data_IF_906735370731
#
_entry.id   IF_906735370731
#
_cell.length_a   1.000
_cell.length_b   1.000
_cell.length_c   1.000
_cell.angle_alpha   90.00
_cell.angle_beta   90.00
_cell.angle_gamma   90.00
#
_symmetry.space_group_name_H-M   'P 1'
#
loop_
_entity.id
_entity.type
_entity.pdbx_description
1 polymer ?
#
# COMPACT_ATOMS: atom_id res chain seq x y z
N UNK A 1 -65.11 12.24 35.98
CA UNK A 1 -65.46 13.41 34.99
C UNK A 1 -64.15 13.22 33.83
N UNK A 2 -65.12 13.07 32.32
CA UNK A 2 -65.47 12.86 31.62
C UNK A 2 -65.41 14.55 30.79
N UNK A 3 -64.88 14.13 29.25
CA UNK A 3 -65.33 15.06 28.30
C UNK A 3 -64.27 14.50 27.32
N UNK A 4 -64.44 14.01 26.16
CA UNK A 4 -65.03 13.96 24.97
C UNK A 4 -64.21 14.95 23.82
N UNK A 5 -63.78 14.59 23.16
CA UNK A 5 -63.31 14.94 21.95
C UNK A 5 -64.80 15.73 21.10
N UNK A 6 -64.65 16.12 19.94
CA UNK A 6 -64.62 15.37 18.27
C UNK A 6 -63.77 16.06 17.74
N UNK A 7 -63.56 14.84 16.88
CA UNK A 7 -63.37 15.13 14.84
C UNK A 7 -63.77 16.57 14.42
N UNK A 8 -62.61 16.70 12.99
CA UNK A 8 -62.75 17.04 11.90
C UNK A 8 -62.26 16.59 10.84
N UNK A 9 -63.40 15.82 10.06
CA UNK A 9 -62.57 15.45 8.74
C UNK A 9 -62.54 16.79 8.02
N UNK A 10 -61.94 16.85 6.53
CA UNK A 10 -62.00 17.50 5.56
C UNK A 10 -61.17 17.30 4.37
N UNK A 11 -61.86 16.29 3.69
CA UNK A 11 -62.32 16.11 2.06
C UNK A 11 -61.37 16.82 1.21
N UNK A 12 -60.12 15.95 0.60
CA UNK A 12 -59.80 16.31 -0.74
C UNK A 12 -60.81 17.07 -2.15
N UNK A 13 -60.41 17.56 -2.83
CA UNK A 13 -60.74 16.66 -4.31
C UNK A 13 -59.30 16.99 -5.19
N UNK A 14 -59.19 16.25 -5.83
CA UNK A 14 -58.49 15.76 -7.10
C UNK A 14 -58.41 16.92 -7.88
N UNK A 15 -57.52 17.22 -8.87
CA UNK A 15 -57.60 17.82 -10.17
C UNK A 15 -56.34 17.90 -10.91
N UNK A 16 -56.64 16.85 -12.14
CA UNK A 16 -56.50 16.84 -13.66
C UNK A 16 -55.49 17.45 -13.81
N UNK A 17 -54.47 17.30 -14.62
CA UNK A 17 -53.81 18.80 -15.12
C UNK A 17 -52.87 17.67 -16.30
N UNK A 18 -53.49 17.11 -17.66
CA UNK A 18 -53.05 17.33 -18.90
C UNK A 18 -51.62 17.66 -19.20
N UNK A 19 -50.98 16.30 -19.90
CA UNK A 19 -49.83 16.33 -20.60
C UNK A 19 -49.87 17.40 -21.72
N UNK A 20 -48.80 18.03 -22.04
CA UNK A 20 -48.40 18.41 -23.15
C UNK A 20 -46.97 18.09 -23.49
N UNK A 21 -47.25 17.71 -24.67
CA UNK A 21 -46.15 17.40 -25.79
C UNK A 21 -45.82 18.27 -26.50
N UNK A 22 -44.50 18.64 -26.38
CA UNK A 22 -44.11 19.42 -27.00
C UNK A 22 -43.33 19.06 -28.51
N UNK A 23 -43.44 18.84 -29.62
CA UNK A 23 -42.56 18.34 -30.39
C UNK A 23 -41.71 19.45 -30.60
N UNK A 24 -40.30 19.06 -31.01
CA UNK A 24 -38.79 19.80 -31.71
C UNK A 24 -38.66 18.93 -32.78
N UNK A 25 -38.51 20.37 -33.41
CA UNK A 25 -38.28 19.67 -35.30
C UNK A 25 -36.58 19.73 -34.98
N UNK A 26 -36.40 18.14 -36.10
CA UNK A 26 -35.05 17.75 -36.53
C UNK A 26 -34.45 18.78 -37.15
N UNK A 27 -33.75 19.56 -36.63
CA UNK A 27 -32.37 20.27 -37.84
C UNK A 27 -30.88 19.26 -38.23
N UNK A 28 -31.14 19.60 -39.11
CA UNK A 28 -30.29 18.58 -39.95
C UNK A 28 -29.10 19.43 -40.43
N UNK A 29 -27.74 19.29 -39.39
CA UNK A 29 -26.73 19.77 -39.91
C UNK A 29 -25.76 19.26 -40.78
N UNK A 30 -25.19 19.80 -41.93
CA UNK A 30 -24.00 18.36 -42.34
C UNK A 30 -22.60 18.76 -41.88
N UNK A 31 -22.63 17.44 -42.16
CA UNK A 31 -21.15 16.66 -42.43
C UNK A 31 -20.05 17.71 -42.93
N UNK A 32 -19.13 18.03 -42.28
CA UNK A 32 -17.75 18.80 -42.68
C UNK A 32 -16.81 17.69 -42.90
N UNK A 33 -16.57 16.67 -43.23
CA UNK A 33 -14.92 15.84 -43.24
C UNK A 33 -14.07 17.07 -42.75
N UNK A 34 -13.22 16.48 -41.56
CA UNK A 34 -11.80 17.53 -41.66
C UNK A 34 -10.69 16.57 -41.75
N UNK A 35 -9.70 16.09 -42.90
CA UNK A 35 -8.89 15.23 -43.14
C UNK A 35 -7.46 15.58 -42.11
N UNK A 36 -7.27 15.05 -41.66
CA UNK A 36 -6.09 14.91 -40.46
C UNK A 36 -4.83 15.37 -41.75
N UNK A 37 -4.00 16.08 -41.72
CA UNK A 37 -2.05 15.40 -41.51
C UNK A 37 -2.02 14.50 -41.26
N UNK A 38 -1.74 13.24 -42.29
CA UNK A 38 -0.10 12.22 -42.26
C UNK A 38 0.84 13.34 -41.47
N UNK A 39 1.24 12.67 -40.99
CA UNK A 39 3.15 12.95 -40.63
C UNK A 39 4.03 11.96 -41.00
N UNK A 40 4.79 12.08 -42.12
CA UNK A 40 5.54 11.47 -42.60
C UNK A 40 6.76 10.68 -41.70
N UNK A 41 6.90 9.36 -41.69
CA UNK A 41 8.14 8.55 -41.03
C UNK A 41 9.23 9.20 -41.88
N UNK A 42 9.98 9.53 -41.53
CA UNK A 42 11.93 9.89 -41.99
C UNK A 42 12.48 9.53 -41.06
N UNK A 43 12.64 8.18 -42.24
CA UNK A 43 13.99 7.20 -41.50
C UNK A 43 15.33 7.74 -42.02
N UNK A 44 16.29 8.03 -40.84
CA UNK A 44 17.61 8.49 -41.50
C UNK A 44 18.46 7.50 -41.66
N UNK A 45 19.02 6.68 -43.00
CA UNK A 45 20.39 5.88 -42.65
C UNK A 45 21.55 6.64 -42.61
N UNK A 46 22.12 6.25 -41.88
CA UNK A 46 23.58 6.35 -42.13
C UNK A 46 24.38 4.79 -41.43
N UNK A 47 24.68 3.57 -42.15
CA UNK A 47 25.83 4.04 -42.90
C UNK A 47 26.91 2.96 -42.50
N UNK A 48 27.29 1.67 -43.00
CA UNK A 48 27.96 0.99 -42.64
C UNK A 48 29.62 1.09 -42.29
N UNK A 49 30.54 0.73 -40.90
CA UNK A 49 31.71 0.54 -41.68
C UNK A 49 31.93 -0.97 -40.97
N UNK A 50 32.73 -1.86 -42.31
CA UNK A 50 33.11 -3.11 -41.86
C UNK A 50 34.95 -3.04 -42.13
N UNK A 51 35.01 -3.77 -40.92
CA UNK A 51 36.05 -4.43 -41.02
C UNK A 51 36.22 -5.81 -40.28
N UNK A 52 36.36 -6.71 -40.39
CA UNK A 52 37.33 -7.90 -41.06
C UNK A 52 38.44 -8.10 -39.68
N UNK A 53 38.63 -9.25 -38.82
CA UNK A 53 39.13 -9.93 -38.30
C UNK A 53 38.83 -10.94 -37.48
N UNK A 54 39.14 -12.43 -38.09
CA UNK A 54 40.08 -13.43 -37.49
C UNK A 54 39.29 -14.39 -36.59
N UNK A 55 38.76 -15.47 -37.06
CA UNK A 55 38.01 -16.51 -36.27
C UNK A 55 39.16 -17.44 -35.77
N UNK A 56 39.53 -17.65 -34.46
CA UNK A 56 40.32 -19.10 -33.80
C UNK A 56 39.47 -19.42 -32.97
N UNK A 57 39.07 -20.70 -33.03
CA UNK A 57 38.28 -21.97 -32.30
C UNK A 57 39.15 -22.30 -31.08
N UNK A 58 39.31 -22.63 -30.37
CA UNK A 58 40.18 -23.51 -29.38
C UNK A 58 39.49 -24.63 -29.00
N UNK A 59 39.97 -26.01 -29.61
CA UNK A 59 39.38 -27.62 -29.46
C UNK A 59 39.77 -27.39 -27.62
N UNK A 60 38.89 -29.07 -27.91
CA UNK A 60 38.70 -29.56 -26.42
C UNK A 60 39.91 -30.38 -26.14
N UNK A 61 40.77 -30.22 -25.01
CA UNK A 61 42.14 -31.19 -24.86
C UNK A 61 41.24 -32.51 -23.87
N UNK A 62 42.04 -33.73 -24.19
CA UNK A 62 41.16 -34.82 -23.90
C UNK A 62 41.87 -35.17 -22.31
N UNK A 63 41.32 -36.07 -21.65
CA UNK A 63 41.61 -36.78 -20.62
C UNK A 63 42.78 -37.32 -20.34
N UNK A 64 43.44 -37.16 -18.82
CA UNK A 64 44.59 -37.65 -18.65
C UNK A 64 44.73 -38.67 -17.36
N UNK A 65 44.58 -39.46 -17.25
CA UNK A 65 44.38 -40.69 -16.11
C UNK A 65 45.81 -40.30 -15.25
N UNK A 66 45.99 -39.91 -13.69
CA UNK A 66 46.46 -40.72 -13.15
C UNK A 66 46.87 -39.68 -11.52
N UNK A 67 46.47 -40.23 -10.38
CA UNK A 67 46.68 -39.84 -9.04
C UNK A 67 48.48 -40.33 -8.91
N UNK A 68 48.52 -39.54 -7.89
CA UNK A 68 49.37 -40.37 -6.60
C UNK A 68 49.30 -38.94 -5.45
N UNK A 69 49.22 -39.58 -4.64
CA UNK A 69 48.98 -38.80 -3.23
C UNK A 69 49.94 -38.00 -2.96
N UNK A 70 50.06 -36.55 -2.25
CA UNK A 70 50.94 -35.97 -1.84
C UNK A 70 50.06 -35.24 -0.61
N UNK A 71 50.62 -35.54 0.42
CA UNK A 71 51.26 -34.80 1.83
C UNK A 71 50.48 -33.32 1.69
N UNK A 72 49.78 -33.13 2.77
CA UNK A 72 49.10 -31.95 3.51
C UNK A 72 50.10 -30.95 3.49
N UNK A 73 50.87 -30.29 3.53
CA UNK A 73 51.63 -28.86 4.04
C UNK A 73 50.17 -27.40 4.51
N UNK A 74 50.12 -27.61 5.48
CA UNK A 74 49.33 -26.16 5.92
C UNK A 74 49.42 -25.22 5.32
N UNK A 75 48.65 -24.14 4.86
CA UNK A 75 49.04 -23.45 4.27
C UNK A 75 48.35 -21.93 5.22
N UNK A 76 48.81 -21.15 5.59
CA UNK A 76 48.62 -20.32 6.78
C UNK A 76 47.62 -18.91 6.00
N UNK A 77 47.43 -18.93 5.04
CA UNK A 77 46.59 -18.30 4.36
C UNK A 77 44.87 -18.16 4.63
N UNK A 78 44.26 -19.32 5.14
CA UNK A 78 42.67 -19.65 4.75
C UNK A 78 41.99 -18.46 6.43
N UNK A 79 43.29 -18.35 7.05
CA UNK A 79 42.64 -17.22 8.00
C UNK A 79 41.50 -16.07 8.13
N UNK A 80 41.89 -15.40 6.61
CA UNK A 80 41.40 -13.92 6.49
C UNK A 80 39.93 -13.97 5.96
N UNK A 81 39.20 -15.28 5.27
CA UNK A 81 38.22 -15.66 4.87
C UNK A 81 37.11 -16.17 5.55
N UNK A 82 37.81 -16.78 6.62
CA UNK A 82 36.89 -17.08 7.47
C UNK A 82 36.05 -16.54 8.28
N UNK A 83 36.95 -15.60 8.56
CA UNK A 83 36.51 -13.96 9.65
C UNK A 83 35.25 -12.78 8.77
N UNK A 84 35.93 -12.58 7.61
CA UNK A 84 34.51 -11.93 7.04
C UNK A 84 33.22 -12.87 6.34
N UNK A 85 33.85 -14.15 6.50
CA UNK A 85 32.46 -14.56 5.85
C UNK A 85 31.42 -14.91 7.12
N UNK A 86 32.28 -15.17 8.14
CA UNK A 86 31.18 -15.25 9.46
C UNK A 86 30.51 -13.71 9.99
N UNK A 87 31.84 -12.97 9.75
CA UNK A 87 31.04 -11.39 10.03
C UNK A 87 29.70 -11.04 9.30
N UNK A 88 29.76 -11.05 8.03
CA UNK A 88 28.49 -11.32 6.85
C UNK A 88 27.06 -12.08 6.91
N UNK A 89 27.76 -13.28 7.84
CA UNK A 89 26.34 -14.10 8.06
C UNK A 89 26.27 -13.85 9.51
N UNK A 90 27.15 -13.16 10.47
CA UNK A 90 26.12 -12.97 11.46
C UNK A 90 25.43 -10.68 11.43
N UNK A 91 26.02 -10.48 10.59
CA UNK A 91 25.38 -9.25 9.96
C UNK A 91 23.82 -9.77 9.33
N UNK A 92 23.68 -10.44 8.85
CA UNK A 92 22.98 -10.58 8.00
C UNK A 92 21.62 -11.88 8.88
N UNK A 93 22.37 -12.14 9.58
CA UNK A 93 21.24 -12.66 11.09
C UNK A 93 20.69 -11.51 12.22
N UNK A 94 21.49 -10.97 12.37
CA UNK A 94 21.59 -9.66 12.90
C UNK A 94 20.31 -8.98 12.56
N UNK A 95 20.44 -8.67 11.00
CA UNK A 95 19.28 -8.06 10.25
C UNK A 95 17.88 -8.84 9.79
N UNK A 96 18.45 -9.96 9.68
CA UNK A 96 16.64 -10.92 10.04
C UNK A 96 16.34 -10.84 11.15
N UNK A 97 16.99 -10.90 12.45
CA UNK A 97 16.30 -10.69 13.43
C UNK A 97 15.77 -9.35 13.69
N UNK A 98 16.33 -8.59 13.44
CA UNK A 98 15.63 -6.58 13.25
C UNK A 98 14.70 -6.86 12.93
N UNK A 99 14.29 -7.28 11.34
CA UNK A 99 13.35 -7.47 10.79
C UNK A 99 11.99 -8.40 11.41
N UNK A 100 12.11 -9.35 12.26
CA UNK A 100 11.40 -9.83 12.53
C UNK A 100 10.92 -9.50 14.08
N UNK A 101 12.01 -8.55 14.72
CA UNK A 101 11.59 -7.69 16.06
C UNK A 101 10.44 -7.06 16.65
N UNK A 102 9.58 -7.43 17.27
CA UNK A 102 9.06 -6.31 17.71
C UNK A 102 9.75 -5.04 17.92
N UNK A 103 9.79 -4.08 17.56
CA UNK A 103 10.08 -2.98 18.03
C UNK A 103 9.15 -1.91 19.48
N UNK A 104 9.77 -1.45 20.50
CA UNK A 104 8.65 -1.54 21.29
C UNK A 104 7.82 0.42 21.30
N UNK A 105 7.04 0.02 19.91
CA UNK A 105 5.89 1.52 19.87
C UNK A 105 4.56 0.67 20.36
N UNK A 106 4.03 1.60 21.09
CA UNK A 106 2.69 1.69 21.67
C UNK A 106 2.15 2.33 20.66
N UNK A 107 0.56 1.97 20.48
CA UNK A 107 -0.29 2.36 19.71
C UNK A 107 -0.60 3.68 20.82
N UNK A 108 -1.01 3.89 20.14
CA UNK A 108 -2.25 5.82 20.85
C UNK A 108 -3.39 4.88 20.99
N UNK A 109 -3.94 5.84 22.49
CA UNK A 109 -4.81 5.34 23.17
C UNK A 109 -6.43 5.69 22.55
N UNK A 110 -6.92 4.47 22.47
CA UNK A 110 -8.34 4.45 20.97
C UNK A 110 -8.02 4.75 19.68
N UNK A 111 -6.59 4.03 19.37
CA UNK A 111 -6.79 4.40 17.83
C UNK A 111 -7.33 3.64 17.40
N UNK A 112 -7.94 2.01 18.02
CA UNK A 112 -8.03 0.87 17.62
C UNK A 112 -9.52 0.99 16.92
N UNK A 113 -10.46 2.19 16.62
CA UNK A 113 -11.49 2.53 16.55
C UNK A 113 -11.91 2.82 14.58
N UNK A 114 -10.51 2.88 14.05
CA UNK A 114 -10.55 3.47 12.85
C UNK A 114 -10.59 2.57 11.82
N UNK A 115 -9.93 1.56 11.88
CA UNK A 115 -9.81 0.08 10.85
C UNK A 115 -10.89 -0.66 11.00
N UNK A 116 -11.88 -0.50 10.00
CA UNK A 116 -12.79 -1.18 9.92
C UNK A 116 -12.53 -2.99 9.59
N UNK A 117 -13.58 -4.11 9.38
CA UNK A 117 -13.90 -4.93 9.19
C UNK A 117 -12.86 -5.61 7.84
N UNK A 118 -12.58 -6.36 7.38
CA UNK A 118 -11.54 -7.09 6.73
C UNK A 118 -12.41 -8.39 6.12
N UNK A 119 -13.75 -8.38 5.36
CA UNK A 119 -14.07 -9.58 5.12
C UNK A 119 -13.60 -10.28 4.21
N UNK A 120 -13.32 -9.67 3.09
CA UNK A 120 -12.37 -10.69 2.32
C UNK A 120 -10.97 -11.10 2.29
N UNK A 121 -10.63 -10.40 3.16
CA UNK A 121 -9.42 -11.04 3.74
C UNK A 121 -9.55 -12.26 4.57
N UNK A 122 -10.54 -11.58 6.03
CA UNK A 122 -10.79 -12.92 6.88
C UNK A 122 -11.44 -14.15 6.24
N UNK A 123 -12.20 -14.34 4.70
CA UNK A 123 -12.57 -15.22 4.37
C UNK A 123 -11.73 -15.95 3.46
N UNK A 124 -10.80 -15.07 2.84
CA UNK A 124 -9.88 -16.24 2.13
C UNK A 124 -9.09 -17.27 3.20
N UNK A 125 -8.16 -16.24 4.11
CA UNK A 125 -7.80 -16.82 5.50
C UNK A 125 -8.32 -18.11 6.08
N UNK A 126 -9.63 -18.25 6.52
CA UNK A 126 -10.68 -19.11 6.56
C UNK A 126 -10.49 -20.00 5.92
N UNK A 127 -11.07 -19.75 4.47
CA UNK A 127 -10.81 -20.74 3.68
C UNK A 127 -9.48 -21.66 3.01
N UNK A 128 -8.07 -21.37 3.85
CA UNK A 128 -7.27 -21.75 3.19
C UNK A 128 -6.97 -21.00 1.92
N UNK A 129 -7.43 -20.09 1.56
CA UNK A 129 -6.90 -19.79 0.28
C UNK A 129 -5.56 -18.65 0.15
N UNK A 130 -4.85 -18.24 -1.06
CA UNK A 130 -4.15 -17.56 -0.85
C UNK A 130 -4.47 -15.90 -0.94
N UNK A 131 -3.99 -14.79 -0.38
CA UNK A 131 -4.05 -13.49 0.35
C UNK A 131 -3.43 -12.89 -0.47
N UNK A 132 -3.31 -12.05 -1.34
CA UNK A 132 -2.80 -10.99 -1.98
C UNK A 132 -3.03 -9.74 -1.50
N UNK A 133 -2.40 -9.17 -1.40
CA UNK A 133 -2.30 -7.41 -0.59
C UNK A 133 -1.01 -6.95 -1.11
N UNK A 134 -2.05 -5.65 -1.70
CA UNK A 134 -1.24 -4.39 -2.44
C UNK A 134 -0.95 -3.33 -2.01
N UNK A 135 0.05 -3.10 -1.56
CA UNK A 135 0.63 -1.58 -1.04
C UNK A 135 0.76 -0.57 -1.51
N UNK A 136 -0.47 0.29 -1.85
CA UNK A 136 -0.32 1.46 -3.22
C UNK A 136 0.18 2.70 -2.53
N UNK A 137 0.38 3.74 -2.84
CA UNK A 137 1.20 4.86 -2.44
C UNK A 137 2.59 5.41 -3.15
N UNK A 138 3.12 6.42 -2.50
CA UNK A 138 4.21 6.95 -2.86
C UNK A 138 5.52 7.01 -2.19
N UNK A 139 6.70 7.39 -1.91
CA UNK A 139 7.14 7.31 -1.70
C UNK A 139 8.11 6.77 -0.30
N UNK A 140 6.56 6.92 0.37
CA UNK A 140 6.51 6.11 1.80
C UNK A 140 6.51 4.98 1.82
N UNK A 141 5.60 4.72 0.60
CA UNK A 141 4.80 2.98 0.42
C UNK A 141 6.30 2.68 -0.70
N UNK A 142 6.63 2.83 -1.10
CA UNK A 142 9.00 3.07 -1.89
C UNK A 142 9.23 2.25 -1.15
N UNK A 143 9.31 3.00 0.09
CA UNK A 143 10.24 2.73 1.30
C UNK A 143 11.30 3.89 1.30
N UNK A 144 10.95 5.11 0.17
CA UNK A 144 12.47 6.06 0.70
C UNK A 144 12.45 6.08 1.80
N UNK A 145 13.63 6.27 2.57
CA UNK A 145 14.41 6.51 4.13
C UNK A 145 14.80 5.20 4.60
N UNK A 146 14.33 4.30 3.75
CA UNK A 146 14.47 2.86 4.69
C UNK A 146 16.02 2.37 4.06
N UNK A 147 17.15 1.93 5.00
CA UNK A 147 18.17 1.42 4.72
C UNK A 147 18.31 0.32 3.41
N UNK A 148 17.59 -0.50 3.91
CA UNK A 148 17.30 -1.86 2.92
C UNK A 148 16.34 -2.08 2.60
N UNK A 149 15.95 -2.38 1.76
CA UNK A 149 14.09 -3.28 0.95
C UNK A 149 13.35 -3.86 1.75
N UNK A 150 14.18 -4.69 2.49
CA UNK A 150 13.53 -5.45 3.96
C UNK A 150 13.07 -4.75 5.07
N UNK A 151 13.61 -3.45 5.05
CA UNK A 151 13.38 -2.46 6.11
C UNK A 151 12.12 -1.65 5.85
N UNK A 152 11.35 -1.77 5.10
CA UNK A 152 10.34 -0.92 4.10
C UNK A 152 9.18 -1.94 4.65
N UNK A 153 7.80 -0.89 4.84
CA UNK A 153 6.69 -1.05 5.59
C UNK A 153 5.77 -2.37 5.01
N UNK A 154 6.10 -2.38 3.48
CA UNK A 154 5.56 -3.61 3.11
C UNK A 154 6.03 -4.96 3.38
N UNK A 155 7.38 -4.98 3.08
CA UNK A 155 7.98 -6.06 3.45
C UNK A 155 8.06 -6.16 4.91
N UNK A 156 8.03 -5.74 6.28
CA UNK A 156 7.81 -5.31 7.38
C UNK A 156 6.84 -6.05 7.72
N UNK A 157 5.62 -5.76 7.12
CA UNK A 157 3.83 -6.35 6.95
C UNK A 157 3.56 -7.65 6.68
N UNK A 158 4.79 -8.11 5.55
CA UNK A 158 4.48 -9.31 4.22
C UNK A 158 5.13 -10.31 5.96
N UNK A 159 6.53 -9.83 6.65
CA UNK A 159 7.04 -10.53 7.69
C UNK A 159 6.21 -10.89 8.88
N UNK A 160 5.46 -9.77 9.13
CA UNK A 160 4.14 -9.73 10.87
C UNK A 160 3.19 -10.64 10.11
N UNK A 161 2.51 -10.81 9.27
CA UNK A 161 1.52 -11.25 8.62
C UNK A 161 1.87 -12.96 8.55
N UNK A 162 3.13 -13.47 7.59
CA UNK A 162 3.13 -14.85 7.55
C UNK A 162 3.89 -15.72 9.08
N UNK A 163 4.19 -14.37 10.08
CA UNK A 163 4.40 -14.96 11.09
C UNK A 163 3.07 -14.86 12.11
N UNK A 164 2.25 -14.58 12.00
CA UNK A 164 0.97 -14.61 12.16
C UNK A 164 0.17 -15.86 12.14
N UNK A 165 0.07 -16.00 10.52
CA UNK A 165 -0.62 -16.58 9.81
C UNK A 165 0.04 -17.64 8.71
N UNK A 166 1.14 -18.66 9.62
CA UNK A 166 2.22 -19.56 8.99
C UNK A 166 1.80 -20.64 8.66
N UNK A 167 0.63 -20.87 8.34
CA UNK A 167 -0.07 -21.95 7.49
C UNK A 167 -0.61 -21.19 6.12
N UNK A 168 -0.72 -19.95 6.06
CA UNK A 168 -1.38 -19.19 5.18
C UNK A 168 -0.22 -18.52 3.89
N UNK A 169 -0.74 -18.18 2.52
CA UNK A 169 -0.14 -17.82 1.62
C UNK A 169 -0.58 -16.61 1.99
N UNK A 170 0.68 -15.95 2.21
CA UNK A 170 0.25 -14.50 2.03
C UNK A 170 1.40 -14.02 1.68
N UNK A 171 0.92 -12.80 0.11
CA UNK A 171 1.78 -12.14 -0.29
C UNK A 171 1.48 -10.80 0.06
N UNK A 172 2.65 -9.63 -0.02
CA UNK A 172 2.42 -8.38 -0.04
C UNK A 172 3.30 -7.30 -1.29
N UNK A 173 2.47 -7.17 -2.02
CA UNK A 173 3.09 -6.54 -3.21
C UNK A 173 3.47 -5.04 -2.68
N UNK A 174 4.80 -4.14 -3.36
CA UNK A 174 4.63 -2.76 -2.79
C UNK A 174 4.30 -2.88 -4.18
N UNK A 175 3.71 -1.36 -4.38
CA UNK A 175 3.05 -0.92 -5.37
C UNK A 175 3.59 0.67 -5.31
N UNK A 176 4.16 0.96 -4.11
CA UNK A 176 4.87 2.44 -4.24
C UNK A 176 5.60 3.14 -5.02
N UNK A 177 4.97 3.97 -5.70
CA UNK A 177 6.16 4.88 -6.60
C UNK A 177 6.44 6.35 -6.39
N UNK A 178 7.73 6.97 -5.70
CA UNK A 178 7.64 8.04 -5.23
C UNK A 178 7.40 9.47 -6.08
N UNK A 179 6.96 10.38 -5.18
CA UNK A 179 6.48 11.64 -5.75
C UNK A 179 5.29 12.08 -6.30
N UNK A 180 4.03 10.63 -6.54
CA UNK A 180 2.99 10.70 -6.91
C UNK A 180 1.71 10.88 -5.74
N UNK A 181 0.96 11.49 -6.21
CA UNK A 181 -0.49 12.10 -5.26
C UNK A 181 -1.73 11.24 -6.48
N UNK A 182 -2.55 11.79 -5.86
CA UNK A 182 -3.86 10.97 -6.02
C UNK A 182 -4.26 10.79 -8.22
N UNK A 183 -3.80 12.06 -9.08
CA UNK A 183 -3.92 11.78 -10.02
C UNK A 183 -2.87 10.80 -10.95
N UNK A 184 -1.80 11.23 -10.38
CA UNK A 184 -0.57 10.00 -11.04
C UNK A 184 -1.31 8.22 -10.25
N UNK A 185 -1.37 8.68 -9.39
CA UNK A 185 -2.08 6.90 -8.74
C UNK A 185 -2.91 6.42 -9.63
N UNK A 186 -4.54 7.25 -9.68
CA UNK A 186 -5.39 6.91 -10.44
C UNK A 186 -5.25 6.84 -12.05
N UNK A 187 -3.87 7.15 -12.81
CA UNK A 187 -3.61 6.65 -14.14
C UNK A 187 -3.20 5.15 -13.98
N UNK A 188 -2.65 4.73 -12.86
CA UNK A 188 -2.29 3.59 -12.91
C UNK A 188 -2.69 2.21 -11.75
N UNK A 189 -4.06 2.99 -11.54
CA UNK A 189 -4.57 1.88 -10.47
C UNK A 189 -5.00 0.50 -10.93
N UNK A 190 -5.75 0.57 -12.32
CA UNK A 190 -6.19 -0.79 -13.35
C UNK A 190 -4.53 -1.71 -13.02
N UNK A 191 -3.25 -1.28 -14.03
CA UNK A 191 -2.32 -1.95 -13.77
C UNK A 191 -1.14 -2.27 -12.57
N UNK A 192 -1.23 -1.41 -12.04
CA UNK A 192 -0.57 -1.54 -10.53
C UNK A 192 -1.06 -2.27 -9.27
N UNK A 193 -2.46 -2.27 -9.40
CA UNK A 193 -3.45 -2.75 -8.05
C UNK A 193 -4.23 -3.42 -8.89
N UNK A 194 -5.50 -3.60 -9.52
CA UNK A 194 -6.74 -4.46 -10.19
C UNK A 194 -6.10 -5.47 -10.67
N UNK A 195 -4.82 -5.49 -11.79
CA UNK A 195 -4.42 -6.69 -12.54
C UNK A 195 -4.00 -7.57 -11.67
N UNK A 196 -3.31 -7.18 -10.57
CA UNK A 196 -2.57 -8.05 -9.23
C UNK A 196 -3.77 -8.55 -8.48
N UNK A 197 -5.44 -8.63 -9.32
CA UNK A 197 -6.80 -9.47 -8.10
C UNK A 197 -5.99 -9.08 -6.80
N UNK A 198 -6.59 -7.94 -5.85
CA UNK A 198 -5.87 -7.96 -4.48
C UNK A 198 -6.88 -8.05 -3.84
N UNK A 199 -6.96 -8.94 -2.74
CA UNK A 199 -7.59 -9.24 -1.59
C UNK A 199 -7.98 -8.43 -0.38
N UNK A 200 -6.75 -7.26 -0.25
CA UNK A 200 -6.44 -6.57 0.38
C UNK A 200 -5.62 -5.21 -0.48
N UNK A 201 -6.42 -3.69 -0.21
CA UNK A 201 -5.52 -2.61 -0.83
C UNK A 201 -4.95 -1.85 0.26
N UNK A 202 -3.96 -1.05 0.66
CA UNK A 202 -3.56 -0.35 1.55
C UNK A 202 -3.48 0.77 0.65
N UNK A 203 -3.55 2.07 0.58
CA UNK A 203 -3.77 3.02 0.08
C UNK A 203 -2.96 4.17 0.85
N UNK A 204 -1.70 4.36 0.30
CA UNK A 204 -1.01 5.43 1.09
C UNK A 204 -1.28 6.64 0.43
N UNK A 205 -1.72 8.23 0.34
CA UNK A 205 -2.45 9.03 -0.22
C UNK A 205 -2.16 10.03 0.36
N UNK A 206 -2.50 11.50 -0.08
CA UNK A 206 -2.93 12.52 0.46
C UNK A 206 -1.14 13.09 1.02
N UNK A 207 0.06 13.01 1.41
CA UNK A 207 0.87 13.42 1.52
C UNK A 207 1.82 14.74 0.96
N UNK A 208 1.87 14.24 -0.65
CA UNK A 208 2.31 15.32 -1.74
C UNK A 208 1.50 16.03 -2.71
N UNK A 209 0.31 15.85 -2.16
CA UNK A 209 -0.88 17.04 -2.40
C UNK A 209 -0.91 18.28 -1.14
N UNK A 210 -0.77 17.74 0.05
CA UNK A 210 -0.44 18.91 1.07
C UNK A 210 1.05 19.71 1.14
N UNK A 211 1.90 18.69 0.42
CA UNK A 211 3.06 19.46 0.42
C UNK A 211 3.08 20.48 -0.85
N UNK A 212 2.33 20.06 -1.82
CA UNK A 212 2.08 20.91 -3.07
C UNK A 212 0.62 22.08 -3.06
N UNK A 213 0.51 22.11 -2.04
CA UNK A 213 -0.29 22.79 -1.76
C UNK A 213 -1.94 22.72 -2.54
N UNK A 214 -2.06 21.32 -2.90
CA UNK A 214 -2.98 21.08 -3.73
C UNK A 214 -4.65 20.91 -3.32
N UNK A 215 -5.88 21.28 -3.80
CA UNK A 215 -6.99 20.75 -2.81
C UNK A 215 -7.23 19.66 -2.64
N UNK A 216 -7.51 19.58 -1.16
CA UNK A 216 -7.63 18.00 -0.34
C UNK A 216 -8.92 17.95 -0.75
N UNK A 217 -9.82 18.54 -1.60
CA UNK A 217 -11.46 17.93 -2.11
C UNK A 217 -11.23 17.63 -3.21
N UNK A 218 -10.52 17.81 -4.00
CA UNK A 218 -9.93 17.39 -5.36
C UNK A 218 -9.38 16.03 -5.13
N UNK A 219 -8.49 15.45 -4.75
CA UNK A 219 -7.76 14.84 -3.90
C UNK A 219 -8.50 13.32 -3.47
N UNK A 220 -9.50 13.86 -2.02
CA UNK A 220 -10.18 13.00 -1.76
C UNK A 220 -11.38 12.23 -2.57
N UNK A 221 -11.99 13.32 -3.76
CA UNK A 221 -12.81 12.36 -4.61
C UNK A 221 -12.34 11.72 -5.39
N UNK A 222 -11.08 12.15 -6.26
CA UNK A 222 -10.64 10.92 -6.51
C UNK A 222 -10.43 9.92 -5.78
N UNK A 223 -9.60 9.25 -4.68
CA UNK A 223 -9.69 8.53 -3.77
C UNK A 223 -11.36 7.90 -3.50
N UNK A 224 -12.13 8.32 -3.12
CA UNK A 224 -13.49 8.14 -3.47
C UNK A 224 -13.62 7.22 -4.95
N UNK A 225 -13.59 7.69 -5.70
CA UNK A 225 -13.33 6.98 -6.80
C UNK A 225 -12.78 5.53 -6.93
N UNK A 226 -11.37 5.99 -6.63
CA UNK A 226 -10.88 4.78 -6.76
C UNK A 226 -10.90 3.46 -5.72
N UNK A 227 -11.52 4.17 -4.49
CA UNK A 227 -12.05 3.01 -3.82
C UNK A 227 -13.58 2.34 -4.28
N UNK A 228 -14.40 2.95 -4.84
CA UNK A 228 -14.97 2.34 -5.73
C UNK A 228 -14.82 1.15 -6.72
N UNK A 229 -13.88 1.82 -7.50
CA UNK A 229 -12.70 0.46 -8.87
C UNK A 229 -12.05 -0.39 -7.55
N UNK A 230 -11.99 -0.49 -6.61
CA UNK A 230 -11.39 -1.66 -5.84
C UNK A 230 -12.45 -2.45 -5.28
N UNK A 231 -13.63 -1.63 -4.74
CA UNK A 231 -15.12 -2.25 -4.54
C UNK A 231 -15.44 -3.41 -5.23
N UNK A 232 -15.28 -2.61 -6.43
CA UNK A 232 -16.16 -3.38 -7.27
C UNK A 232 -15.76 -4.56 -8.21
N UNK A 233 -14.07 -4.76 -8.11
CA UNK A 233 -13.48 -5.75 -7.86
C UNK A 233 -12.97 -6.65 -6.83
N UNK A 234 -14.20 -6.33 -5.56
CA UNK A 234 -13.89 -7.35 -3.99
C UNK A 234 -12.78 -7.03 -3.22
N UNK A 235 -12.04 -6.16 -3.52
CA UNK A 235 -10.95 -6.07 -2.98
C UNK A 235 -11.61 -5.11 -1.41
N UNK A 236 -10.90 -5.47 -0.09
CA UNK A 236 -10.57 -4.91 1.21
C UNK A 236 -10.07 -3.80 0.90
N UNK A 237 -10.42 -2.82 1.57
CA UNK A 237 -9.66 -1.05 1.22
C UNK A 237 -9.28 -0.59 2.80
N UNK A 238 -7.79 -0.18 2.71
CA UNK A 238 -7.44 0.30 3.85
C UNK A 238 -6.80 1.65 3.45
N UNK A 239 -7.32 3.16 3.93
CA UNK A 239 -6.61 4.11 3.84
C UNK A 239 -5.07 4.27 4.55
N UNK A 240 -4.33 5.16 4.39
CA UNK A 240 -3.09 5.66 5.28
C UNK A 240 -3.22 7.04 4.99
N UNK A 241 -3.71 7.48 5.86
CA UNK A 241 -3.14 9.36 5.36
C UNK A 241 -2.13 9.77 6.04
N UNK A 242 -1.54 10.75 5.40
CA UNK A 242 -0.68 11.88 5.59
C UNK A 242 0.58 11.18 6.95
N UNK A 243 1.73 11.42 6.85
CA UNK A 243 2.35 11.34 8.08
C UNK A 243 2.83 12.85 8.98
N UNK A 244 3.28 12.30 10.06
CA UNK A 244 3.44 13.67 10.60
C UNK A 244 4.78 13.97 10.80
N UNK A 245 5.44 15.09 9.95
CA UNK A 245 6.75 15.26 10.08
C UNK A 245 6.71 16.64 9.76
N UNK A 246 8.41 16.92 10.09
CA UNK A 246 8.38 18.59 10.26
C UNK A 246 7.60 18.94 8.63
N UNK A 247 8.06 18.98 8.00
CA UNK A 247 7.66 19.41 6.16
C UNK A 247 6.11 19.78 5.61
N UNK A 248 5.59 18.52 6.48
CA UNK A 248 3.79 18.06 6.54
C UNK A 248 3.32 19.11 7.50
N UNK A 249 3.90 19.48 8.86
CA UNK A 249 3.87 20.26 9.77
C UNK A 249 3.49 22.05 9.19
N UNK A 250 5.01 22.12 8.68
CA UNK A 250 4.60 23.36 7.71
C UNK A 250 3.43 23.50 6.39
N UNK A 251 2.61 22.79 6.44
CA UNK A 251 1.28 22.89 6.00
C UNK A 251 0.21 22.79 6.73
N UNK A 252 0.07 22.62 7.89
CA UNK A 252 -0.70 21.95 8.95
C UNK A 252 -2.17 22.16 8.76
N UNK A 253 -2.54 23.42 8.30
CA UNK A 253 -3.83 23.33 7.87
C UNK A 253 -4.49 22.68 6.58
N UNK A 254 -3.46 22.33 5.83
CA UNK A 254 -3.82 21.80 4.54
C UNK A 254 -4.08 19.84 5.10
N UNK A 255 -3.06 19.90 5.78
CA UNK A 255 -2.67 18.39 6.21
C UNK A 255 -4.00 18.36 7.51
N UNK A 256 -4.41 18.99 7.80
CA UNK A 256 -5.42 19.14 8.51
C UNK A 256 -7.17 18.73 8.28
N UNK A 257 -7.59 19.54 6.95
CA UNK A 257 -8.24 19.38 5.76
C UNK A 257 -8.05 17.95 5.07
N UNK A 258 -6.68 18.16 4.48
CA UNK A 258 -6.91 16.23 4.23
C UNK A 258 -7.18 15.11 4.70
N UNK A 259 -6.77 15.28 6.19
CA UNK A 259 -6.85 13.93 6.99
C UNK A 259 -8.23 13.89 7.23
N UNK A 260 -9.24 14.78 7.66
CA UNK A 260 -10.91 14.99 7.99
C UNK A 260 -11.55 14.52 6.76
N UNK A 261 -10.81 14.89 5.03
CA UNK A 261 -11.58 14.70 4.07
C UNK A 261 -11.60 12.91 3.78
N UNK A 262 -10.31 12.88 4.00
CA UNK A 262 -9.92 11.18 3.58
C UNK A 262 -10.59 10.32 4.95
N UNK A 263 -10.77 10.96 6.22
CA UNK A 263 -11.74 10.00 7.17
C UNK A 263 -13.25 10.25 6.94
N UNK A 264 -13.24 10.94 6.33
CA UNK A 264 -15.10 11.55 5.38
C UNK A 264 -14.74 10.21 4.59
N UNK A 265 -14.32 10.35 3.46
CA UNK A 265 -14.22 9.27 2.64
C UNK A 265 -14.17 8.49 3.14
N UNK A 266 -13.23 7.38 3.60
CA UNK A 266 -13.05 6.35 4.58
C UNK A 266 -14.37 5.65 5.18
N UNK A 267 -15.33 6.74 5.82
CA UNK A 267 -16.60 6.42 6.95
C UNK A 267 -17.23 6.19 5.42
N UNK A 268 -17.79 7.06 4.64
CA UNK A 268 -18.91 6.86 3.29
C UNK A 268 -18.78 6.11 2.44
N UNK A 269 -17.61 5.39 2.34
CA UNK A 269 -17.39 4.15 1.53
C UNK A 269 -16.94 3.19 2.36
N UNK A 270 -17.25 2.97 3.73
CA UNK A 270 -16.93 1.75 4.51
C UNK A 270 -16.06 0.99 4.74
N UNK A 271 -14.69 2.27 4.03
CA UNK A 271 -13.27 1.11 4.48
C UNK A 271 -12.50 1.66 5.20
N UNK A 272 -11.30 1.02 5.31
CA UNK A 272 -10.64 1.34 6.77
C UNK A 272 -10.32 2.25 6.23
N UNK A 273 -9.27 2.85 7.30
CA UNK A 273 -8.22 4.22 6.92
C UNK A 273 -7.33 3.72 8.56
N UNK A 274 -5.69 3.73 8.46
CA UNK A 274 -4.84 3.99 9.38
C UNK A 274 -4.68 5.34 9.76
N UNK A 275 -4.72 6.01 10.82
CA UNK A 275 -4.72 7.44 11.02
C UNK A 275 -3.05 7.76 11.70
N UNK A 276 -1.96 7.38 10.54
CA UNK A 276 -0.62 8.07 10.51
C UNK A 276 -0.32 9.10 11.18
N UNK A 277 -0.86 10.07 10.52
CA UNK A 277 -0.71 11.10 11.53
C UNK A 277 -0.73 11.41 13.08
N UNK A 278 -1.87 10.28 13.52
CA UNK A 278 -2.17 11.02 15.02
C UNK A 278 -1.02 10.24 15.49
N UNK A 279 -0.71 8.81 14.82
CA UNK A 279 -0.29 7.89 15.19
C UNK A 279 1.24 8.51 15.37
N UNK A 280 1.87 8.86 14.42
CA UNK A 280 3.61 9.73 14.89
C UNK A 280 3.27 10.67 15.87
N UNK A 281 2.31 11.93 15.45
CA UNK A 281 2.41 12.62 16.46
C UNK A 281 2.37 12.05 17.74
N UNK A 282 1.58 11.32 18.21
CA UNK A 282 1.52 10.68 19.43
C UNK A 282 3.03 10.09 19.87
N UNK A 283 3.87 9.54 18.92
CA UNK A 283 5.09 9.15 19.23
C UNK A 283 5.93 10.26 19.92
N UNK A 284 5.42 11.21 19.16
CA UNK A 284 6.71 12.70 19.34
C UNK A 284 6.04 13.24 20.73
N UNK A 285 4.33 13.60 20.62
CA UNK A 285 4.32 14.39 21.58
C UNK A 285 3.42 13.87 23.07
N UNK A 286 3.18 12.72 23.28
CA UNK A 286 3.21 11.61 24.45
C UNK A 286 3.85 10.82 24.78
N UNK A 287 4.67 10.15 23.88
CA UNK A 287 5.17 9.25 24.00
C UNK A 287 7.05 9.93 24.12
N UNK A 288 7.23 11.27 23.97
CA UNK A 288 8.53 12.16 23.58
C UNK A 288 9.46 11.11 23.20
N UNK A 289 8.89 10.72 22.01
CA UNK A 289 10.29 9.65 21.05
C UNK A 289 10.73 10.86 19.98
N UNK A 290 12.09 11.34 20.17
CA UNK A 290 12.54 12.23 19.15
C UNK A 290 12.34 12.19 17.91
N UNK A 291 11.89 13.07 17.09
CA UNK A 291 11.44 12.79 15.33
C UNK A 291 12.61 12.47 14.44
N UNK A 292 13.86 12.68 14.79
CA UNK A 292 15.40 12.46 14.35
C UNK A 292 15.14 10.49 14.66
N UNK A 293 14.33 9.94 15.52
CA UNK A 293 14.40 8.56 15.45
C UNK A 293 13.43 8.01 14.63
N UNK A 294 12.72 8.72 14.28
CA UNK A 294 11.52 8.21 13.06
C UNK A 294 11.28 8.44 11.78
N UNK A 295 11.79 9.98 11.67
CA UNK A 295 12.21 10.67 10.38
C UNK A 295 13.94 10.98 10.25
N UNK A 296 13.93 10.88 9.09
CA UNK A 296 15.21 10.99 8.48
C UNK A 296 15.46 12.48 8.07
N UNK A 297 16.64 12.71 8.09
CA UNK A 297 17.35 13.78 8.05
C UNK A 297 16.45 14.74 7.10
N UNK A 298 16.07 14.28 5.79
CA UNK A 298 15.00 15.14 4.98
C UNK A 298 13.58 15.83 5.68
N UNK A 299 13.28 15.29 6.60
CA UNK A 299 12.21 15.90 7.76
C UNK A 299 11.08 15.40 6.59
N UNK A 300 11.16 14.81 6.39
CA UNK A 300 9.81 14.25 5.65
C UNK A 300 9.66 12.51 5.29
N UNK A 301 10.63 11.59 5.14
CA UNK A 301 10.18 10.32 5.00
C UNK A 301 11.25 9.04 6.60
N UNK A 302 9.92 8.39 6.69
CA UNK A 302 10.25 7.72 8.00
C UNK A 302 11.98 6.80 7.49
N UNK A 303 12.50 6.47 9.03
CA UNK A 303 14.07 5.95 9.03
C UNK A 303 13.51 4.23 8.95
N UNK A 304 14.12 3.38 9.16
CA UNK A 304 14.18 2.62 9.56
C UNK A 304 12.87 2.09 11.24
N UNK A 305 13.44 2.92 11.90
CA UNK A 305 12.45 2.75 13.30
C UNK A 305 11.19 2.55 12.91
N UNK A 306 11.00 4.13 12.43
CA UNK A 306 9.86 4.82 11.88
C UNK A 306 9.03 3.70 11.05
N UNK A 307 9.81 2.93 10.00
CA UNK A 307 9.24 1.91 9.34
C UNK A 307 8.66 1.00 10.13
N UNK A 308 9.87 0.52 10.83
CA UNK A 308 9.59 -0.80 11.70
C UNK A 308 8.33 -0.52 12.41
N UNK A 309 7.97 0.74 13.20
CA UNK A 309 7.12 1.02 13.85
C UNK A 309 5.58 1.19 13.68
N UNK A 310 5.49 1.94 12.52
CA UNK A 310 4.29 2.03 11.78
C UNK A 310 4.01 0.52 10.81
N UNK A 311 4.30 0.22 10.13
CA UNK A 311 4.32 -1.81 9.76
C UNK A 311 3.50 -2.40 11.25
N UNK A 312 4.30 -2.72 11.98
CA UNK A 312 3.99 -3.20 13.62
C UNK A 312 2.60 -2.99 13.89
N UNK A 313 1.96 -1.72 13.94
CA UNK A 313 1.13 -1.26 14.42
C UNK A 313 0.02 -1.46 13.49
N UNK A 314 0.39 -1.55 12.01
CA UNK A 314 -0.60 -1.32 11.03
C UNK A 314 -0.91 -2.98 11.31
N UNK A 315 -0.05 -3.62 11.09
CA UNK A 315 -0.31 -5.09 11.38
C UNK A 315 -1.06 -5.64 11.91
N UNK A 316 -0.67 -5.43 13.16
CA UNK A 316 -1.91 -5.84 14.48
C UNK A 316 -3.44 -5.06 14.35
N UNK A 317 -3.35 -3.44 13.79
CA UNK A 317 -4.90 -3.29 13.08
C UNK A 317 -5.47 -4.39 12.18
N UNK A 318 -4.48 -5.10 11.40
CA UNK A 318 -5.37 -5.81 10.33
C UNK A 318 -5.31 -6.96 11.21
N UNK A 319 -4.41 -7.75 11.49
CA UNK A 319 -4.73 -8.85 12.83
C UNK A 319 -6.09 -8.64 13.19
N UNK A 320 -6.26 -7.85 13.81
CA UNK A 320 -7.27 -7.26 14.60
C UNK A 320 -8.55 -7.18 13.72
N UNK A 321 -8.58 -6.64 12.96
CA UNK A 321 -9.78 -6.74 12.08
C UNK A 321 -10.33 -7.82 11.55
N UNK A 322 -9.59 -8.91 11.17
CA UNK A 322 -9.20 -10.00 10.55
C UNK A 322 -10.04 -10.79 11.65
N UNK A 323 -9.53 -10.52 12.42
CA UNK A 323 -10.21 -11.67 14.26
C UNK A 323 -11.48 -10.95 14.29
N UNK A 324 -12.10 -10.00 14.38
CA UNK A 324 -13.30 -9.23 14.38
C UNK A 324 -14.32 -10.18 13.63
N UNK A 325 -14.19 -10.60 12.81
CA UNK A 325 -15.10 -11.35 11.87
C UNK A 325 -15.45 -12.79 12.16
N UNK A 326 -16.55 -12.65 13.66
CA UNK A 326 -16.98 -13.93 13.67
C UNK A 326 -17.94 -15.14 12.58
N UNK A 327 -16.33 -15.70 11.86
CA UNK A 327 -16.59 -16.64 10.99
C UNK A 327 -17.41 -17.60 11.84
N UNK A 328 -18.82 -18.11 11.11
CA UNK A 328 -19.93 -18.78 11.28
C UNK A 328 -18.94 -20.48 11.02
N UNK A 329 -18.00 -20.51 10.80
CA UNK A 329 -17.19 -21.61 10.27
C UNK A 329 -16.26 -22.00 11.42
N UNK A 330 -15.90 -23.44 11.68
CA UNK A 330 -14.63 -23.67 12.51
C UNK A 330 -13.21 -23.31 11.98
N UNK A 331 -13.10 -22.07 13.00
CA UNK A 331 -11.67 -21.87 12.87
C UNK A 331 -10.48 -22.77 13.38
N UNK A 332 -9.57 -23.31 12.34
CA UNK A 332 -9.47 -24.27 13.11
C UNK A 332 -8.58 -24.03 14.60
N UNK A 333 -8.24 -25.15 15.37
CA UNK A 333 -8.07 -24.72 16.52
C UNK A 333 -6.61 -24.31 16.96
N UNK A 334 -5.84 -24.04 16.10
CA UNK A 334 -4.63 -23.07 15.90
C UNK A 334 -4.29 -21.91 15.57
N UNK A 335 -5.60 -21.70 15.07
CA UNK A 335 -6.25 -20.16 15.37
C UNK A 335 -6.36 -19.53 16.17
N UNK A 336 -6.94 -20.48 17.10
CA UNK A 336 -7.67 -19.52 18.46
C UNK A 336 -6.35 -19.68 19.75
N UNK A 337 -5.44 -20.40 19.21
CA UNK A 337 -4.44 -20.68 20.35
C UNK A 337 -3.42 -19.56 20.90
N UNK A 338 -3.66 -18.00 19.52
CA UNK A 338 -2.83 -17.24 19.59
C UNK A 338 -2.70 -16.21 20.39
N UNK A 339 -3.01 -15.69 22.12
CA UNK A 339 -3.04 -14.54 22.87
C UNK A 339 -1.73 -13.71 22.79
N UNK A 340 -1.82 -12.93 22.11
CA UNK A 340 -0.56 -11.69 22.57
C UNK A 340 -0.54 -11.54 23.84
N UNK A 341 1.12 -11.79 24.24
CA UNK A 341 1.60 -11.52 25.12
C UNK A 341 1.61 -10.08 25.86
#
# INVERSE_FOLDING_TARGET
>A
MSRHSPFCLSTLPFLCAVSLALLMPASLSPLLAQTAPQQTAQQAALSDNARSGNRTEPKPPAESTASPAATMAANPAAKGITGKAIDKVKEVAKSAGDIFSRVPCLPPKGASKSMGSLPRVAGKLAAGKPVVIVAFGSSSTQGYGATSPEFTYPNRLAAQLRRQYPTADISVVNAGKGGEDAPEMMKRLQTSVIDMHPDLVIWQVGTNAVLRNLDPGETAKLVEEGIAHLQAVGADVVLIDPQYSPKVNEHAESAGKMMQLLNKTAELRKVGIFPRFAVMKDWHEKQAIPIENFVIADGLHMSDWGYACFAQLLGDDIIKSVGQIKLGVNVPADVRAYRPM
#
